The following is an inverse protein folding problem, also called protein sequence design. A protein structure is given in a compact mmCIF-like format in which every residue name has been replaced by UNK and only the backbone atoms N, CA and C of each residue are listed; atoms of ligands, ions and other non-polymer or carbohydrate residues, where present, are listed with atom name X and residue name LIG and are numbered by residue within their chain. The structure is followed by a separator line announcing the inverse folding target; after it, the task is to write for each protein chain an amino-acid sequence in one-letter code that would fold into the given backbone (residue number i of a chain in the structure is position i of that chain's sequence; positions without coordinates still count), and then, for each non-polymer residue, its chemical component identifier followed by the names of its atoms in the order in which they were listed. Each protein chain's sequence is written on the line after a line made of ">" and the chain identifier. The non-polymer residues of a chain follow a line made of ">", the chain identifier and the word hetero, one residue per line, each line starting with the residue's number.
data_IF_465939153989
#
_entry.id   IF_465939153989
#
_cell.length_a   1.000
_cell.length_b   1.000
_cell.length_c   1.000
_cell.angle_alpha   90.00
_cell.angle_beta   90.00
_cell.angle_gamma   90.00
#
_symmetry.space_group_name_H-M   'P 1'
#
loop_
_entity.id
_entity.type
_entity.pdbx_description
1 polymer ?
#
# COMPACT_ATOMS: atom_id res chain seq x y z
N UNK A 1 9.48 -9.88 -10.20
CA UNK A 1 9.23 -10.35 -12.03
C UNK A 1 7.48 -10.69 -11.73
N UNK A 2 6.83 -11.17 -10.53
CA UNK A 2 5.73 -11.44 -10.15
C UNK A 2 4.76 -9.75 -10.79
N UNK A 3 5.13 -8.74 -10.02
CA UNK A 3 4.59 -7.72 -9.57
C UNK A 3 4.23 -7.14 -11.34
N UNK A 4 5.24 -7.42 -12.02
CA UNK A 4 4.83 -6.93 -13.16
C UNK A 4 3.85 -7.72 -14.15
N UNK A 5 3.81 -9.17 -14.08
CA UNK A 5 2.90 -10.06 -14.61
C UNK A 5 1.49 -9.53 -13.93
N UNK A 6 1.16 -9.32 -12.79
CA UNK A 6 -0.04 -9.05 -11.86
C UNK A 6 -0.45 -7.74 -12.52
N UNK A 7 0.56 -6.53 -12.84
CA UNK A 7 -0.06 -5.30 -13.29
C UNK A 7 -0.45 -5.47 -14.54
N UNK A 8 0.10 -5.94 -15.16
CA UNK A 8 -0.15 -6.15 -17.04
C UNK A 8 -1.39 -6.74 -16.98
N UNK A 9 -1.55 -7.48 -15.84
CA UNK A 9 -3.31 -8.61 -16.39
C UNK A 9 -4.32 -7.27 -15.96
N UNK A 10 -4.22 -7.34 -14.51
CA UNK A 10 -4.77 -5.82 -13.84
C UNK A 10 -5.43 -4.97 -14.63
N UNK A 11 -4.36 -4.30 -15.82
CA UNK A 11 -4.17 -2.95 -16.06
C UNK A 11 -5.33 -3.43 -17.69
N UNK A 12 -5.73 -4.36 -17.78
CA UNK A 12 -6.65 -4.65 -18.67
C UNK A 12 -8.17 -5.40 -18.60
N UNK A 13 -8.27 -4.93 -17.22
CA UNK A 13 -9.48 -5.13 -16.85
C UNK A 13 -10.52 -3.85 -16.27
N UNK A 14 -11.62 -4.11 -16.51
CA UNK A 14 -12.82 -2.98 -17.07
C UNK A 14 -12.83 -2.23 -15.34
N UNK A 15 -12.59 -2.83 -14.10
CA UNK A 15 -13.09 -2.63 -13.08
C UNK A 15 -11.38 -1.87 -12.60
N UNK A 16 -10.31 -1.70 -13.74
CA UNK A 16 -9.45 -1.00 -12.86
C UNK A 16 -8.34 0.14 -13.97
N UNK A 17 -9.51 1.00 -14.50
CA UNK A 17 -9.38 1.67 -15.19
C UNK A 17 -8.97 3.55 -14.25
N UNK A 18 -8.23 4.28 -15.02
CA UNK A 18 -7.54 5.37 -14.26
C UNK A 18 -9.05 5.90 -13.24
N UNK A 19 -9.66 6.06 -13.82
CA UNK A 19 -10.46 7.40 -12.92
C UNK A 19 -11.23 5.84 -11.75
N UNK A 20 -11.62 4.59 -11.94
CA UNK A 20 -11.62 3.99 -10.69
C UNK A 20 -10.65 3.55 -9.63
N UNK A 21 -9.42 4.01 -10.20
CA UNK A 21 -7.91 3.53 -9.42
C UNK A 21 -8.20 5.19 -8.54
N UNK A 22 -8.46 6.40 -9.39
CA UNK A 22 -8.87 7.77 -8.52
C UNK A 22 -9.90 7.61 -7.28
N UNK A 23 -10.64 6.93 -7.68
CA UNK A 23 -12.13 7.01 -6.78
C UNK A 23 -11.81 6.12 -6.06
N UNK A 24 -10.90 4.80 -5.46
CA UNK A 24 -10.32 4.55 -4.59
C UNK A 24 -10.46 3.08 -4.63
N UNK A 25 -9.75 2.05 -3.38
CA UNK A 25 -9.86 0.51 -3.23
C UNK A 25 -11.13 0.43 -3.36
N UNK A 26 -11.63 -0.53 -3.74
CA UNK A 26 -12.99 -0.91 -3.27
C UNK A 26 -13.15 -2.71 -2.79
N UNK A 27 -13.54 -3.29 -2.41
CA UNK A 27 -13.98 -4.36 -2.34
C UNK A 27 -14.73 -5.21 -3.86
N UNK A 28 -15.26 -4.58 -4.44
CA UNK A 28 -15.37 -5.24 -5.67
C UNK A 28 -14.17 -5.43 -6.80
N UNK A 29 -12.94 -4.16 -6.93
CA UNK A 29 -11.67 -4.73 -7.33
C UNK A 29 -10.84 -6.18 -6.73
N UNK A 30 -11.35 -6.15 -5.76
CA UNK A 30 -10.52 -6.87 -5.00
C UNK A 30 -11.53 -8.83 -5.45
N UNK A 31 -12.64 -8.43 -5.37
CA UNK A 31 -13.98 -9.61 -5.92
C UNK A 31 -12.99 -10.20 -7.18
N UNK A 32 -13.12 -9.02 -8.08
CA UNK A 32 -12.49 -9.31 -9.85
C UNK A 32 -11.87 -9.63 -9.81
N UNK A 33 -10.60 -9.18 -9.15
CA UNK A 33 -9.28 -9.41 -9.35
C UNK A 33 -8.84 -11.30 -8.69
N UNK A 34 -9.51 -11.56 -7.70
CA UNK A 34 -10.05 -12.68 -6.69
C UNK A 34 -10.45 -13.92 -8.26
N UNK A 35 -11.33 -13.20 -9.04
CA UNK A 35 -12.44 -14.24 -9.87
C UNK A 35 -11.34 -14.57 -11.19
N UNK A 36 -10.67 -13.33 -11.69
CA UNK A 36 -10.36 -13.95 -13.09
C UNK A 36 -8.89 -13.84 -13.26
N UNK A 37 -7.94 -13.30 -12.11
CA UNK A 37 -6.94 -13.86 -12.00
C UNK A 37 -6.16 -14.57 -10.50
N UNK A 38 -7.40 -15.48 -9.85
CA UNK A 38 -7.01 -16.03 -8.77
C UNK A 38 -5.79 -15.08 -8.01
N UNK A 39 -5.52 -13.84 -7.72
CA UNK A 39 -4.50 -13.11 -6.92
C UNK A 39 -5.29 -12.72 -5.16
N UNK A 40 -4.81 -12.82 -4.37
CA UNK A 40 -4.94 -12.94 -3.19
C UNK A 40 -5.30 -11.29 -2.56
N UNK A 41 -6.22 -11.02 -1.89
CA UNK A 41 -5.85 -9.46 -1.17
C UNK A 41 -4.90 -8.34 -0.97
N UNK A 42 -3.93 -9.60 -0.59
CA UNK A 42 -2.22 -8.62 -0.64
C UNK A 42 -1.98 -8.28 -1.92
N UNK A 43 -1.60 -9.46 -3.14
CA UNK A 43 -1.42 -8.78 -3.93
C UNK A 43 -2.38 -7.81 -5.12
N UNK A 44 -3.57 -7.79 -4.81
CA UNK A 44 -4.23 -7.32 -5.11
C UNK A 44 -4.04 -5.49 -5.27
N UNK A 45 -3.95 -5.63 -3.50
CA UNK A 45 -4.17 -4.08 -2.85
C UNK A 45 -2.44 -3.47 -3.62
N UNK A 46 -1.46 -4.15 -3.69
CA UNK A 46 -0.11 -4.23 -4.44
C UNK A 46 -0.24 -3.80 -5.60
N UNK A 47 -0.79 -4.46 -6.50
CA UNK A 47 -1.28 -4.00 -7.78
C UNK A 47 -2.10 -2.90 -7.74
N UNK A 48 -3.04 -2.25 -7.08
CA UNK A 48 -4.13 -1.15 -7.05
C UNK A 48 -2.96 0.02 -6.85
N UNK A 49 -1.79 -0.24 -5.76
CA UNK A 49 -1.24 1.01 -5.56
C UNK A 49 -0.29 0.62 -6.72
N UNK A 50 0.85 0.29 -7.41
CA UNK A 50 0.95 0.75 -8.50
C UNK A 50 0.50 1.30 -9.53
N UNK A 51 -0.64 0.56 -10.24
CA UNK A 51 -1.79 1.30 -11.19
C UNK A 51 -1.91 2.84 -10.97
N UNK A 52 -2.21 2.88 -9.61
CA UNK A 52 -2.74 4.15 -8.82
C UNK A 52 -1.37 5.43 -9.11
N UNK A 53 -0.64 4.64 -8.58
CA UNK A 53 0.86 5.64 -9.01
C UNK A 53 1.34 5.96 -10.01
N UNK A 54 0.80 4.79 -11.23
CA UNK A 54 0.34 5.42 -13.02
C UNK A 54 0.11 6.17 -13.00
N UNK A 55 -0.84 6.14 -12.20
CA UNK A 55 -2.78 7.23 -12.75
C UNK A 55 -2.01 8.78 -12.01
N UNK A 56 -1.19 8.74 -11.31
CA UNK A 56 -0.89 9.67 -10.37
C UNK A 56 -0.59 10.71 -11.47
N UNK A 57 -0.41 11.93 -11.72
CA UNK A 57 0.17 13.35 -12.11
C UNK A 57 1.23 13.84 -10.66
N UNK A 58 2.71 12.84 -11.15
CA UNK A 58 3.73 13.78 -10.04
C UNK A 58 3.87 15.08 -9.89
N UNK A 59 4.27 15.72 -11.13
CA UNK A 59 3.95 16.91 -11.16
C UNK A 59 3.06 18.00 -10.59
N UNK A 60 1.77 16.92 -10.25
CA UNK A 60 1.02 17.66 -9.66
C UNK A 60 1.11 17.38 -7.80
N UNK A 61 1.66 18.11 -6.56
CA UNK A 61 1.59 17.93 -5.70
C UNK A 61 0.86 17.62 -4.80
N UNK A 62 -0.77 17.85 -5.07
CA UNK A 62 -1.68 17.70 -4.47
C UNK A 62 -2.17 15.43 -5.08
N UNK A 63 -2.37 15.77 -6.00
CA UNK A 63 -2.33 14.30 -6.18
C UNK A 63 -1.13 13.19 -5.53
N UNK A 64 -0.16 13.75 -5.95
CA UNK A 64 0.99 13.11 -5.00
C UNK A 64 0.55 12.86 -3.79
N UNK A 65 0.64 13.76 -3.28
CA UNK A 65 0.20 14.04 -1.49
C UNK A 65 -1.06 12.68 -1.28
N UNK A 66 -1.87 12.88 -1.99
CA UNK A 66 -3.18 12.03 -1.85
C UNK A 66 -2.66 10.57 -2.52
N UNK A 67 -1.97 10.47 -2.83
CA UNK A 67 -0.99 8.74 -3.08
C UNK A 67 -0.43 8.72 -1.93
N UNK A 68 0.65 9.54 -1.83
CA UNK A 68 1.54 9.53 -0.49
C UNK A 68 0.79 9.17 0.95
N UNK A 69 0.12 9.54 0.81
CA UNK A 69 -1.02 9.61 2.19
C UNK A 69 -1.54 8.04 1.90
N UNK A 70 -2.23 7.60 0.97
CA UNK A 70 -3.06 5.84 0.54
C UNK A 70 -1.93 4.97 1.30
N UNK A 71 -0.81 4.90 0.53
CA UNK A 71 0.29 4.25 0.87
C UNK A 71 0.66 4.15 2.23
N UNK A 72 1.26 5.31 2.37
CA UNK A 72 1.99 5.68 4.37
C UNK A 72 0.88 4.90 5.61
N UNK A 73 -0.49 5.47 4.55
CA UNK A 73 -1.58 4.90 5.88
C UNK A 73 -1.94 3.32 5.93
N UNK A 74 -1.60 2.96 5.06
CA UNK A 74 -1.42 1.35 4.92
C UNK A 74 -0.16 0.91 5.55
N UNK A 75 0.92 1.41 5.15
CA UNK A 75 2.29 0.21 5.97
C UNK A 75 2.24 0.95 7.00
N UNK A 76 1.53 2.11 8.07
CA UNK A 76 1.59 2.48 9.20
C UNK A 76 0.47 1.32 9.96
N UNK A 77 -0.72 0.74 9.09
CA UNK A 77 -1.41 0.01 9.72
C UNK A 77 -1.05 -1.11 10.84
N UNK A 78 -0.10 -1.79 10.62
CA UNK A 78 0.66 -3.05 11.58
C UNK A 78 0.91 -2.23 13.07
N UNK A 79 1.47 -1.24 12.75
CA UNK A 79 1.90 -0.22 14.33
C UNK A 79 0.67 0.57 14.93
N UNK A 80 -0.58 0.59 14.07
CA UNK A 80 -1.54 1.66 15.05
C UNK A 80 -2.83 0.44 15.46
N UNK A 81 -2.51 -1.11 15.10
CA UNK A 81 -3.07 -2.08 15.37
C UNK A 81 -2.27 -2.52 16.89
N UNK A 82 -1.10 -2.21 16.54
CA UNK A 82 -0.28 -2.71 18.05
C UNK A 82 -0.08 -1.33 19.37
N UNK A 83 -0.40 -0.33 18.98
CA UNK A 83 -0.79 0.75 19.57
C UNK A 83 -2.17 0.91 20.24
N UNK A 84 -3.30 0.55 19.22
CA UNK A 84 -4.53 0.38 19.76
C UNK A 84 -4.79 -1.12 21.17
N UNK A 85 -3.67 -1.80 20.86
CA UNK A 85 -3.23 -3.32 21.88
C UNK A 85 -2.16 -2.75 23.18
N UNK A 86 -1.79 -2.31 22.91
CA UNK A 86 -1.04 -1.78 24.09
C UNK A 86 -2.25 -0.67 24.86
N UNK A 87 -2.70 -0.24 24.34
CA UNK A 87 -3.86 1.06 24.58
C UNK A 87 -4.91 0.74 25.69
N UNK A 88 -5.27 -0.52 24.97
CA UNK A 88 -5.78 -1.96 26.03
C UNK A 88 -5.46 -2.74 26.79
N UNK A 89 -4.42 -3.13 26.58
CA UNK A 89 -3.24 -3.51 28.00
C UNK A 89 -3.22 -2.78 28.98
N UNK A 90 -3.09 -1.44 28.81
CA UNK A 90 -2.77 -0.33 29.79
C UNK A 90 -3.82 -0.26 30.76
N UNK A 91 -4.95 -0.51 30.56
CA UNK A 91 -6.09 -0.01 31.12
C UNK A 91 -6.10 -1.62 31.67
N UNK A 92 -5.96 -2.62 31.73
CA UNK A 92 -6.39 -3.91 32.09
C UNK A 92 -5.01 -4.41 33.05
N UNK A 93 -3.75 -3.98 33.05
CA UNK A 93 -2.46 -4.78 33.55
C UNK A 93 -1.89 -3.73 34.70
N UNK A 94 -1.36 -3.80 35.92
CA UNK A 94 -0.69 -3.35 37.04
C UNK A 94 0.72 -2.43 36.30
N UNK A 95 0.55 -1.44 37.02
CA UNK A 95 2.35 -0.58 36.58
C UNK A 95 3.38 -1.76 36.99
N UNK A 96 3.47 -2.84 37.34
CA UNK A 96 4.69 -3.37 37.04
C UNK A 96 4.96 -4.11 36.42
N UNK A 97 3.92 -5.23 35.44
CA UNK A 97 3.37 -5.43 34.73
C UNK A 97 4.07 -4.54 33.00
N UNK A 98 3.90 -3.57 33.26
CA UNK A 98 3.92 -2.49 31.83
C UNK A 98 5.00 -2.23 31.46
N UNK A 99 6.72 -2.07 32.74
CA UNK A 99 7.70 -1.36 32.19
C UNK A 99 8.48 -2.82 31.13
N UNK A 100 8.06 -3.88 31.26
CA UNK A 100 8.51 -5.40 30.51
C UNK A 100 8.62 -4.98 28.72
N UNK A 101 7.59 -3.75 28.79
CA UNK A 101 6.70 -4.04 27.38
C UNK A 101 7.38 -2.54 26.67
N UNK A 102 7.95 -1.80 27.52
CA UNK A 102 7.98 -0.23 26.84
C UNK A 102 9.49 -0.11 26.07
N UNK A 103 9.87 -1.09 24.94
CA UNK A 103 10.68 -1.47 23.96
C UNK A 103 10.12 -0.21 22.77
N UNK A 104 9.81 0.67 22.73
CA UNK A 104 8.41 1.33 21.76
C UNK A 104 9.98 2.54 20.89
N UNK A 105 9.85 2.58 19.80
CA UNK A 105 10.57 3.35 18.80
C UNK A 105 10.09 4.76 19.23
N UNK A 106 10.90 5.75 18.99
CA UNK A 106 10.50 7.17 19.34
C UNK A 106 9.29 7.21 18.07
N UNK A 107 9.06 8.60 18.51
CA UNK A 107 8.05 8.90 17.22
C UNK A 107 8.26 9.12 15.94
N UNK A 108 9.67 9.89 16.13
CA UNK A 108 10.60 10.33 15.10
C UNK A 108 11.14 9.44 14.53
N UNK A 109 11.89 8.43 14.88
CA UNK A 109 12.56 7.36 14.56
C UNK A 109 11.41 6.37 13.42
N UNK A 110 10.37 6.37 13.61
CA UNK A 110 8.96 5.71 13.75
C UNK A 110 8.56 6.54 11.94
N UNK A 111 8.44 7.45 11.92
CA UNK A 111 8.41 8.54 11.04
C UNK A 111 9.68 8.28 9.73
N UNK A 112 10.50 8.50 10.22
CA UNK A 112 11.76 8.09 8.87
C UNK A 112 11.72 6.72 8.46
N UNK A 113 11.62 5.63 9.43
CA UNK A 113 11.42 4.14 8.91
C UNK A 113 10.28 4.38 7.90
N UNK A 114 9.02 4.69 8.45
CA UNK A 114 7.89 4.85 7.48
C UNK A 114 8.26 5.89 6.20
N UNK A 115 8.96 6.72 6.30
CA UNK A 115 9.55 7.50 4.92
C UNK A 115 10.37 6.31 3.97
N UNK A 116 11.43 5.91 4.94
CA UNK A 116 12.14 5.27 4.15
C UNK A 116 11.80 3.91 3.65
N UNK A 117 10.54 3.36 3.85
CA UNK A 117 10.05 2.26 3.57
C UNK A 117 8.64 2.60 2.55
N UNK A 118 8.37 3.66 2.23
CA UNK A 118 7.64 4.37 1.45
C UNK A 118 8.40 4.52 0.04
N UNK A 119 9.77 4.67 0.04
CA UNK A 119 10.67 5.97 -0.63
C UNK A 119 11.10 4.21 -1.27
N UNK A 120 11.61 3.31 -0.67
CA UNK A 120 12.17 2.36 -1.23
C UNK A 120 10.79 1.67 -2.25
N UNK A 121 9.49 1.12 -1.58
CA UNK A 121 8.49 0.84 -2.63
C UNK A 121 8.13 1.73 -3.46
N UNK A 122 7.54 3.13 -3.54
CA UNK A 122 7.86 3.62 -4.57
C UNK A 122 8.51 3.71 -5.67
N UNK A 123 10.00 3.59 -5.26
CA UNK A 123 11.22 3.24 -6.51
C UNK A 123 11.03 1.70 -7.11
N UNK A 124 10.33 0.97 -6.51
CA UNK A 124 10.22 -0.27 -6.81
C UNK A 124 9.06 -0.60 -7.77
N UNK A 125 7.90 0.33 -7.26
CA UNK A 125 6.92 0.56 -7.97
C UNK A 125 6.77 1.08 -9.19
N UNK A 126 7.56 2.49 -9.45
CA UNK A 126 8.30 3.36 -10.34
C UNK A 126 8.97 2.39 -11.68
N UNK A 127 9.81 1.49 -11.57
CA UNK A 127 10.09 0.69 -11.72
C UNK A 127 9.62 -0.78 -12.81
N UNK A 128 8.39 -1.03 -12.03
CA UNK A 128 7.52 -1.93 -12.38
C UNK A 128 6.63 -0.94 -13.64
N UNK A 129 6.20 0.08 -12.92
CA UNK A 129 5.21 1.15 -14.03
C UNK A 129 6.58 1.28 -15.25
N UNK A 130 7.40 1.58 -15.51
CA UNK A 130 8.15 1.80 -16.83
C UNK A 130 8.23 0.20 -17.78
N UNK A 131 8.64 -0.84 -16.77
CA UNK A 131 8.58 -1.63 -17.99
C UNK A 131 7.55 -2.60 -18.64
N UNK A 132 6.27 -2.34 -17.81
CA UNK A 132 4.91 -2.68 -18.06
C UNK A 132 4.58 -1.58 -19.15
N UNK A 133 4.98 -0.21 -19.02
CA UNK A 133 4.79 0.95 -20.83
C UNK A 133 5.49 0.59 -21.59
N UNK A 134 7.03 0.19 -21.70
CA UNK A 134 8.03 -0.17 -22.28
C UNK A 134 8.11 -1.77 -23.06
N UNK A 135 7.38 -2.69 -22.39
CA UNK A 135 7.20 -4.12 -22.62
C UNK A 135 6.03 -4.35 -22.15
N UNK A 136 4.80 -3.97 -22.88
CA UNK A 136 3.39 -4.38 -22.76
C UNK A 136 3.35 -6.00 -22.97
N UNK A 137 2.88 -6.86 -21.72
CA UNK A 137 2.57 -8.19 -21.43
C UNK A 137 1.59 -8.47 -22.56
N UNK A 138 1.90 -9.15 -23.77
CA UNK A 138 1.07 -9.61 -24.78
C UNK A 138 1.29 -11.21 -24.21
N UNK A 139 -0.25 -11.38 -23.85
CA UNK A 139 -0.83 -13.09 -23.85
C UNK A 139 -1.12 -13.41 -25.38
#
# INVERSE_FOLDING_TARGET
>A
MRDYVDVSNCAKLTGWSKEQLVAGYTPAMEKQVYEELKLCKKQARRVYEILRLGATNMNNSSEYKQYRLLVKNRLNAPHQKDVNYQKRLNKVLKPEEMKTFSCLDTEQQRKDKLHSEYKELEKAYLKVIERVKNYPFEN
#
